data_IF_470128475038
#
_entry.id   IF_470128475038
#
_cell.length_a   1.000
_cell.length_b   1.000
_cell.length_c   1.000
_cell.angle_alpha   90.00
_cell.angle_beta   90.00
_cell.angle_gamma   90.00
#
_symmetry.space_group_name_H-M   'P 1'
#
loop_
_entity.id
_entity.type
_entity.pdbx_description
1 polymer ?
#
# COMPACT_ATOMS: atom_id res chain seq x y z
N UNK A 1 26.96 12.34 0.12
CA UNK A 1 27.24 13.27 -0.88
C UNK A 1 26.22 14.24 -1.90
N UNK A 2 26.02 15.49 -1.08
CA UNK A 2 25.17 15.97 -1.48
C UNK A 2 24.97 16.47 -3.07
N UNK A 3 26.17 16.02 -3.47
CA UNK A 3 26.37 16.72 -5.21
C UNK A 3 25.76 15.22 -5.66
N UNK A 4 25.75 13.91 -5.23
CA UNK A 4 24.97 12.70 -6.23
C UNK A 4 23.54 12.50 -5.93
N UNK A 5 23.44 13.20 -4.83
CA UNK A 5 21.98 12.98 -4.10
C UNK A 5 21.49 14.14 -5.38
N UNK A 6 21.90 15.22 -5.51
CA UNK A 6 21.39 16.28 -6.32
C UNK A 6 21.37 15.69 -7.64
N UNK A 7 22.57 15.13 -7.67
CA UNK A 7 22.35 14.32 -10.06
C UNK A 7 21.09 13.75 -10.05
N UNK A 8 21.36 13.01 -8.73
CA UNK A 8 20.03 11.58 -8.91
C UNK A 8 18.48 12.62 -8.75
N UNK A 9 18.42 13.24 -8.03
CA UNK A 9 17.15 13.96 -8.06
C UNK A 9 16.84 15.06 -9.16
N UNK A 10 17.54 15.81 -9.75
CA UNK A 10 17.73 16.02 -11.06
C UNK A 10 17.36 14.73 -12.11
N UNK A 11 17.74 13.95 -12.28
CA UNK A 11 17.61 12.70 -13.30
C UNK A 11 16.15 12.29 -12.96
N UNK A 12 15.82 12.46 -12.00
CA UNK A 12 14.25 11.73 -11.69
C UNK A 12 13.66 12.37 -11.75
N UNK A 13 13.46 14.29 -12.01
CA UNK A 13 13.00 15.57 -12.21
C UNK A 13 12.38 15.40 -14.02
N UNK A 14 13.80 14.83 -14.45
CA UNK A 14 13.63 14.74 -15.87
C UNK A 14 13.01 13.69 -16.27
N UNK A 15 12.69 12.49 -15.38
CA UNK A 15 11.27 11.40 -15.89
C UNK A 15 10.16 11.74 -15.34
N UNK A 16 9.65 12.92 -14.81
CA UNK A 16 8.71 13.84 -14.22
C UNK A 16 8.25 13.15 -12.77
N UNK A 17 9.29 12.64 -12.19
CA UNK A 17 9.48 12.27 -10.50
C UNK A 17 10.02 13.47 -10.17
N UNK A 18 9.51 13.94 -9.03
CA UNK A 18 10.15 14.75 -7.71
C UNK A 18 10.31 14.10 -6.48
N UNK A 19 11.54 14.25 -5.68
CA UNK A 19 11.55 13.59 -4.47
C UNK A 19 11.87 14.24 -3.60
N UNK A 20 11.58 14.22 -2.20
CA UNK A 20 12.24 14.69 -0.49
C UNK A 20 12.15 13.26 -0.43
N UNK A 21 13.87 13.91 0.68
CA UNK A 21 14.68 12.71 1.26
C UNK A 21 14.57 13.27 2.55
N UNK A 22 14.20 12.66 3.84
CA UNK A 22 14.44 12.68 4.78
C UNK A 22 14.68 11.75 6.03
N UNK A 23 14.35 11.26 7.22
CA UNK A 23 14.38 10.95 8.23
C UNK A 23 13.05 10.83 9.01
N UNK A 24 12.11 9.52 8.81
CA UNK A 24 10.83 9.31 9.48
C UNK A 24 11.20 10.11 11.04
N UNK A 25 10.33 10.98 12.10
CA UNK A 25 10.99 11.37 13.18
C UNK A 25 9.85 9.64 13.99
N UNK A 26 10.08 8.44 14.28
CA UNK A 26 9.55 7.71 14.84
C UNK A 26 10.92 7.01 15.10
N UNK A 27 11.02 5.68 15.95
CA UNK A 27 11.85 4.92 16.92
C UNK A 27 12.76 4.12 15.34
N UNK A 28 14.31 4.33 15.35
CA UNK A 28 15.27 3.60 14.15
C UNK A 28 15.58 5.05 13.56
N UNK A 29 14.74 5.73 13.30
CA UNK A 29 14.67 6.83 12.18
C UNK A 29 14.95 6.45 10.92
N UNK A 30 14.02 5.81 10.12
CA UNK A 30 14.20 5.33 9.17
C UNK A 30 14.31 6.50 7.77
N UNK A 31 14.95 6.08 6.86
CA UNK A 31 14.92 6.88 5.48
C UNK A 31 13.57 6.99 4.93
N UNK A 32 13.08 8.03 4.82
CA UNK A 32 11.56 8.28 4.50
C UNK A 32 12.18 9.35 3.01
N UNK A 33 11.36 8.57 1.60
CA UNK A 33 11.74 9.41 0.49
C UNK A 33 9.72 9.98 0.14
N UNK A 34 9.53 11.14 0.34
CA UNK A 34 8.34 11.60 -0.39
C UNK A 34 8.38 11.43 -1.88
N UNK A 35 7.44 11.05 -2.38
CA UNK A 35 7.82 11.60 -4.21
C UNK A 35 6.43 12.15 -4.31
N UNK A 36 6.56 13.43 -5.28
CA UNK A 36 6.06 13.90 -6.31
C UNK A 36 5.44 13.67 -7.55
N UNK A 37 4.31 12.93 -8.02
CA UNK A 37 4.30 12.09 -9.30
C UNK A 37 2.95 13.27 -9.98
N UNK A 38 2.80 14.42 -10.27
CA UNK A 38 1.91 15.00 -10.27
C UNK A 38 1.81 14.94 -12.19
N UNK A 39 3.32 14.96 -12.20
CA UNK A 39 3.44 15.30 -14.03
C UNK A 39 3.18 14.03 -14.19
N UNK A 40 2.81 12.71 -13.86
CA UNK A 40 2.76 11.43 -14.40
C UNK A 40 1.06 11.22 -14.65
N UNK A 41 -0.07 12.42 -14.13
CA UNK A 41 -1.22 12.73 -14.62
C UNK A 41 -1.51 12.82 -15.55
N UNK A 42 -0.78 13.72 -16.75
CA UNK A 42 -0.80 13.77 -18.22
C UNK A 42 -0.51 12.55 -18.58
N UNK A 43 0.39 11.48 -18.38
CA UNK A 43 0.80 10.28 -18.70
C UNK A 43 0.17 9.44 -18.40
N UNK A 44 -1.37 9.24 -17.53
CA UNK A 44 -1.77 7.93 -17.04
C UNK A 44 -2.13 6.99 -17.82
N UNK A 45 -2.71 7.89 -18.97
CA UNK A 45 -3.37 6.75 -20.07
C UNK A 45 -2.29 5.46 -20.52
N UNK A 46 -0.88 6.21 -21.34
CA UNK A 46 0.09 5.18 -21.29
C UNK A 46 0.49 4.68 -20.17
N UNK A 47 0.67 4.69 -18.96
CA UNK A 47 0.95 3.71 -17.79
C UNK A 47 -0.20 2.67 -17.83
N UNK A 48 -1.26 3.42 -17.55
CA UNK A 48 -2.83 2.15 -17.16
C UNK A 48 -2.40 0.96 -18.99
N UNK A 49 -2.32 1.86 -19.89
CA UNK A 49 -1.96 0.75 -21.46
C UNK A 49 -0.62 -0.41 -21.06
N UNK A 50 0.40 0.21 -20.57
CA UNK A 50 1.60 -0.44 -20.44
C UNK A 50 1.18 -1.84 -19.21
N UNK A 51 0.22 -1.36 -18.72
CA UNK A 51 -0.15 -2.49 -17.41
C UNK A 51 -1.11 -3.37 -17.83
N UNK A 52 -1.80 -2.79 -19.00
CA UNK A 52 -2.68 -4.25 -19.88
C UNK A 52 -1.53 -4.42 -20.22
N UNK A 53 -0.93 -4.51 -21.42
CA UNK A 53 0.28 -4.57 -22.37
C UNK A 53 1.33 -5.69 -21.91
N UNK A 54 1.57 -5.56 -20.25
CA UNK A 54 2.44 -6.62 -20.01
C UNK A 54 2.10 -7.18 -19.18
N UNK A 55 0.43 -7.35 -18.17
CA UNK A 55 0.40 -8.10 -17.21
C UNK A 55 -1.29 -8.09 -17.27
N UNK A 56 -1.38 -7.49 -18.71
CA UNK A 56 -3.03 -8.04 -18.53
C UNK A 56 -4.43 -7.16 -17.12
N UNK A 57 -3.64 -6.01 -16.80
CA UNK A 57 -4.44 -5.56 -15.94
C UNK A 57 -5.62 -4.38 -16.03
N UNK A 58 -6.39 -5.21 -16.25
CA UNK A 58 -7.89 -3.99 -16.50
C UNK A 58 -8.32 -3.04 -15.69
N UNK A 59 -7.31 -1.85 -16.44
CA UNK A 59 -8.26 -0.53 -15.66
C UNK A 59 -9.34 0.10 -16.13
N UNK A 60 -9.99 -0.52 -17.19
CA UNK A 60 -11.29 0.15 -17.81
C UNK A 60 -11.93 0.95 -16.99
N UNK A 61 -12.63 0.12 -16.09
CA UNK A 61 -13.25 0.79 -14.87
C UNK A 61 -13.14 1.58 -14.26
N UNK A 62 -11.66 1.74 -13.81
CA UNK A 62 -10.64 2.90 -12.94
C UNK A 62 -10.96 3.82 -12.93
N UNK A 63 -11.62 3.96 -11.48
CA UNK A 63 -12.04 5.60 -11.29
C UNK A 63 -10.60 6.53 -10.51
N UNK A 64 -11.02 7.55 -10.53
CA UNK A 64 -9.97 8.48 -9.48
C UNK A 64 -8.73 7.92 -8.45
N UNK A 65 -9.88 7.27 -7.73
CA UNK A 65 -9.53 6.25 -6.78
C UNK A 65 -8.31 5.11 -6.43
N UNK A 66 -8.80 4.67 -7.71
CA UNK A 66 -7.78 3.80 -8.36
C UNK A 66 -6.25 4.42 -9.62
N UNK A 67 -7.02 5.23 -10.35
CA UNK A 67 -5.76 5.83 -11.25
C UNK A 67 -4.63 6.16 -10.44
N UNK A 68 -4.86 7.29 -9.50
CA UNK A 68 -3.75 7.88 -8.49
C UNK A 68 -3.44 6.99 -7.25
N UNK A 69 -3.73 5.92 -6.97
CA UNK A 69 -2.93 5.05 -6.29
C UNK A 69 -1.52 4.63 -7.16
N UNK A 70 -2.15 3.85 -8.86
CA UNK A 70 -1.43 3.07 -9.46
C UNK A 70 -0.39 4.40 -9.88
N UNK A 71 -0.33 5.58 -10.48
CA UNK A 71 0.34 6.17 -10.46
C UNK A 71 1.58 6.57 -9.65
N UNK A 72 1.15 6.30 -8.43
CA UNK A 72 2.11 6.55 -7.12
C UNK A 72 2.68 5.58 -7.03
N UNK A 73 2.19 4.16 -6.99
CA UNK A 73 3.03 3.12 -6.96
C UNK A 73 4.24 2.75 -8.53
N UNK A 74 3.31 3.34 -9.73
CA UNK A 74 4.54 3.41 -10.49
C UNK A 74 5.87 4.17 -10.82
N UNK A 75 5.29 5.24 -9.95
CA UNK A 75 6.75 6.35 -9.81
C UNK A 75 7.74 5.64 -8.50
N UNK A 76 7.13 4.79 -7.69
CA UNK A 76 7.41 4.13 -6.58
C UNK A 76 8.72 3.52 -6.98
N UNK A 77 7.99 2.66 -8.06
CA UNK A 77 8.75 1.74 -8.77
C UNK A 77 9.97 2.39 -10.02
N UNK A 78 9.60 3.73 -10.10
CA UNK A 78 10.73 4.48 -11.19
C UNK A 78 12.34 4.93 -9.73
N UNK A 79 11.50 5.72 -9.21
CA UNK A 79 12.37 5.80 -7.99
C UNK A 79 13.08 4.50 -7.56
N UNK A 80 12.52 2.94 -7.28
CA UNK A 80 13.34 2.25 -7.27
C UNK A 80 14.32 1.80 -7.76
N UNK A 81 13.53 2.06 -9.04
CA UNK A 81 14.80 1.65 -9.92
C UNK A 81 15.65 2.57 -9.80
N UNK A 82 15.67 3.49 -10.19
CA UNK A 82 16.75 4.95 -10.36
C UNK A 82 17.79 5.39 -9.39
N UNK A 83 17.53 4.31 -7.94
CA UNK A 83 17.86 4.39 -7.02
C UNK A 83 19.29 3.25 -6.47
N UNK A 84 18.68 2.11 -7.16
CA UNK A 84 19.64 1.21 -7.08
C UNK A 84 20.17 1.52 -8.07
N UNK A 85 20.08 1.46 -9.32
CA UNK A 85 21.44 1.84 -10.42
C UNK A 85 22.03 2.92 -9.86
N UNK A 86 22.02 4.02 -9.16
CA UNK A 86 22.94 4.72 -9.29
C UNK A 86 23.65 4.79 -7.96
N UNK A 87 23.05 4.04 -6.86
CA UNK A 87 23.49 3.83 -5.35
C UNK A 87 24.01 2.28 -4.95
N UNK A 88 23.96 1.37 -5.83
CA UNK A 88 23.93 -0.56 -5.45
C UNK A 88 24.71 -1.00 -6.21
N UNK A 89 25.82 -1.40 -5.71
CA UNK A 89 26.46 -1.85 -6.17
C UNK A 89 26.55 -3.25 -6.84
N UNK A 90 26.91 -4.14 -8.23
CA UNK A 90 26.63 -5.08 -8.31
C UNK A 90 26.71 -6.66 -7.05
N UNK A 91 27.41 -6.39 -6.23
CA UNK A 91 27.58 -7.21 -4.73
C UNK A 91 26.27 -7.24 -3.94
N UNK A 92 25.47 -5.97 -3.79
CA UNK A 92 24.75 -5.47 -3.04
C UNK A 92 23.07 -5.94 -3.84
N UNK A 93 22.20 -7.03 -3.20
CA UNK A 93 21.00 -7.41 -3.61
C UNK A 93 19.89 -6.78 -3.04
N UNK A 94 19.19 -5.76 -3.81
CA UNK A 94 17.92 -5.39 -3.49
C UNK A 94 16.49 -5.88 -3.16
N UNK A 95 15.98 -5.46 -2.40
CA UNK A 95 14.19 -6.39 -2.31
C UNK A 95 13.65 -4.98 -2.06
N UNK A 96 12.32 -5.04 -2.93
CA UNK A 96 11.13 -4.01 -3.14
C UNK A 96 10.10 -4.49 -2.72
N UNK A 97 9.48 -4.06 -1.50
CA UNK A 97 8.28 -4.64 -0.65
C UNK A 97 7.31 -4.06 -0.95
N UNK A 98 6.38 -4.25 -1.66
CA UNK A 98 5.18 -3.61 -2.02
C UNK A 98 3.46 -4.12 -0.86
N UNK A 99 2.80 -2.95 -0.26
CA UNK A 99 1.60 -3.45 0.01
C UNK A 99 0.23 -2.53 -0.42
N UNK A 100 -0.38 -3.77 -0.55
CA UNK A 100 -1.89 -3.31 -0.67
C UNK A 100 -1.73 -3.20 -2.31
N UNK A 101 -3.05 -3.23 -2.73
CA UNK A 101 -3.25 -3.33 -4.79
C UNK A 101 -2.88 -1.74 -5.03
N UNK A 102 -2.75 -0.94 -3.89
CA UNK A 102 -2.42 0.46 -4.38
C UNK A 102 -0.64 0.77 -4.57
N UNK A 103 -0.30 0.10 -4.30
CA UNK A 103 1.52 0.35 -4.57
C UNK A 103 1.76 -0.59 -5.12
N UNK A 104 1.23 -1.71 -5.78
CA UNK A 104 1.38 -2.53 -6.63
C UNK A 104 1.94 -2.58 -7.77
N UNK A 105 1.45 -1.53 -8.50
CA UNK A 105 2.17 -0.98 -10.07
C UNK A 105 3.49 -0.72 -9.70
N UNK A 106 3.98 -0.33 -8.90
CA UNK A 106 5.88 -0.25 -8.59
C UNK A 106 6.28 -1.48 -8.73
N UNK A 107 5.72 -2.75 -8.25
CA UNK A 107 6.77 -3.90 -7.91
C UNK A 107 6.02 -4.86 -9.53
N UNK A 108 5.07 -4.26 -10.26
CA UNK A 108 4.73 -4.72 -11.68
C UNK A 108 5.97 -3.87 -12.78
N UNK A 109 5.86 -2.26 -12.32
CA UNK A 109 7.09 -2.12 -13.39
C UNK A 109 8.67 -2.01 -13.21
N UNK A 110 9.00 -2.64 -11.77
CA UNK A 110 10.53 -3.21 -11.45
C UNK A 110 10.31 -4.78 -12.48
N UNK A 111 9.71 -5.39 -12.11
CA UNK A 111 9.48 -6.76 -12.71
C UNK A 111 9.76 -6.73 -14.19
N UNK A 112 9.17 -5.61 -15.01
CA UNK A 112 9.55 -5.31 -16.03
C UNK A 112 11.05 -5.06 -16.68
N UNK A 113 11.34 -3.45 -15.72
CA UNK A 113 11.90 -2.70 -16.09
C UNK A 113 13.77 -2.69 -15.22
N UNK A 114 13.43 -3.59 -13.70
CA UNK A 114 14.64 -4.18 -12.99
C UNK A 114 14.52 -5.31 -12.61
N UNK A 115 14.76 -5.95 -13.76
CA UNK A 115 14.35 -8.02 -12.75
C UNK A 115 15.31 -8.48 -11.91
N UNK A 116 16.76 -7.89 -12.13
CA UNK A 116 17.10 -7.91 -10.59
C UNK A 116 16.72 -7.66 -9.43
N UNK A 117 15.90 -6.92 -9.17
CA UNK A 117 15.34 -6.56 -7.76
C UNK A 117 14.14 -7.46 -7.38
N UNK A 118 14.42 -7.61 -6.40
CA UNK A 118 13.43 -9.22 -5.79
C UNK A 118 11.82 -8.10 -5.12
N UNK A 119 10.64 -8.78 -5.81
CA UNK A 119 9.62 -8.15 -5.39
C UNK A 119 9.29 -8.79 -4.49
N UNK A 120 8.59 -7.65 -3.55
CA UNK A 120 7.64 -8.86 -2.23
C UNK A 120 6.08 -8.16 -2.51
N UNK A 121 5.40 -8.64 -2.55
CA UNK A 121 3.24 -8.04 -2.28
C UNK A 121 2.88 -8.52 -1.18
N UNK A 122 2.53 -7.57 -0.30
CA UNK A 122 2.02 -8.11 0.83
C UNK A 122 0.40 -7.49 0.47
N UNK A 123 -0.79 -7.97 0.35
CA UNK A 123 -2.22 -7.52 0.85
C UNK A 123 -2.44 -8.17 2.18
N UNK A 124 -2.83 -7.21 2.83
CA UNK A 124 -3.74 -6.86 4.25
C UNK A 124 -5.03 -7.83 4.42
N UNK A 125 -5.57 -7.58 3.21
CA UNK A 125 -7.29 -8.08 2.98
C UNK A 125 -7.53 -8.04 1.47
N UNK A 126 -8.36 -9.13 0.86
CA UNK A 126 -8.45 -8.68 -0.80
C UNK A 126 -9.30 -7.74 -0.62
N UNK A 127 -9.73 -7.02 -2.11
CA UNK A 127 -10.43 -6.29 -2.43
C UNK A 127 -11.86 -7.13 -2.37
N UNK A 128 -12.19 -8.06 -3.29
CA UNK A 128 -13.20 -9.05 -3.48
C UNK A 128 -13.75 -9.21 -2.25
N UNK A 129 -12.72 -9.63 -1.27
CA UNK A 129 -13.40 -10.01 0.25
C UNK A 129 -13.75 -9.05 0.75
N UNK A 130 -13.04 -7.71 0.97
CA UNK A 130 -13.58 -6.70 1.35
C UNK A 130 -15.13 -6.26 1.30
N UNK A 131 -15.52 -6.83 -0.17
CA UNK A 131 -16.90 -6.35 -0.76
C UNK A 131 -17.80 -7.12 -0.33
N UNK A 132 -17.45 -8.29 -0.49
CA UNK A 132 -18.07 -9.82 0.30
C UNK A 132 -18.43 -9.39 1.37
N UNK A 133 -17.49 -9.64 2.36
CA UNK A 133 -17.73 -8.86 3.80
C UNK A 133 -18.61 -7.63 4.25
N UNK A 134 -18.13 -6.56 3.34
CA UNK A 134 -18.89 -5.56 3.56
C UNK A 134 -20.04 -5.68 3.31
N UNK A 135 -20.55 -5.96 2.28
CA UNK A 135 -22.07 -6.57 2.15
C UNK A 135 -23.17 -7.39 2.69
N UNK A 136 -22.25 -8.10 3.78
CA UNK A 136 -22.66 -8.84 4.27
C UNK A 136 -22.84 -10.17 3.81
N UNK A 137 -22.31 -10.39 2.68
CA UNK A 137 -22.55 -12.05 2.40
C UNK A 137 -21.33 -12.74 3.11
N UNK A 138 -21.61 -14.64 3.21
CA UNK A 138 -21.17 -15.25 3.81
C UNK A 138 -19.56 -15.51 3.50
N UNK A 139 -18.74 -14.49 3.48
CA UNK A 139 -17.30 -14.07 3.13
C UNK A 139 -16.78 -16.11 3.39
N UNK A 140 -16.60 -16.30 4.94
CA UNK A 140 -15.50 -17.14 5.36
C UNK A 140 -16.52 -18.80 5.36
N UNK A 141 -17.96 -19.18 5.08
CA UNK A 141 -18.23 -19.94 5.23
C UNK A 141 -18.95 -20.52 3.94
N UNK A 142 -18.53 -19.48 2.52
CA UNK A 142 -18.69 -19.67 1.16
C UNK A 142 -18.25 -19.26 0.32
N UNK A 143 -16.38 -19.19 0.74
CA UNK A 143 -15.75 -18.59 0.31
C UNK A 143 -15.56 -19.39 -0.64
N UNK A 144 -15.29 -20.47 -0.96
CA UNK A 144 -15.06 -21.53 -2.20
C UNK A 144 -16.10 -21.41 -3.40
N UNK A 145 -17.09 -20.86 -2.65
CA UNK A 145 -18.54 -20.83 -4.24
C UNK A 145 -18.20 -19.14 -4.78
N UNK A 146 -17.50 -18.27 -4.32
CA UNK A 146 -17.46 -16.90 -5.01
C UNK A 146 -16.48 -17.06 -6.03
N UNK A 147 -17.00 -16.43 -6.74
CA UNK A 147 -16.49 -16.16 -8.33
C UNK A 147 -15.75 -14.91 -7.98
N UNK A 148 -14.28 -14.49 -8.28
CA UNK A 148 -13.62 -13.53 -7.66
C UNK A 148 -14.56 -12.00 -8.99
N UNK A 149 -13.93 -12.37 -9.97
CA UNK A 149 -14.36 -11.67 -11.45
C UNK A 149 -15.74 -11.48 -11.43
N UNK A 150 -16.70 -12.45 -11.14
CA UNK A 150 -17.72 -12.17 -10.89
C UNK A 150 -18.13 -10.78 -9.68
N UNK A 151 -17.26 -11.07 -8.52
CA UNK A 151 -17.69 -10.19 -7.76
C UNK A 151 -17.43 -8.99 -7.90
N UNK A 152 -15.86 -8.82 -8.80
CA UNK A 152 -15.74 -7.28 -8.79
C UNK A 152 -15.98 -6.91 -9.72
N UNK A 153 -16.95 -7.18 -10.55
CA UNK A 153 -17.73 -6.63 -11.37
C UNK A 153 -19.08 -6.32 -11.23
N UNK A 154 -19.54 -6.94 -10.32
CA UNK A 154 -21.11 -6.87 -9.03
C UNK A 154 -20.59 -5.80 -8.17
N UNK A 155 -19.43 -5.27 -7.92
CA UNK A 155 -19.00 -4.19 -6.90
C UNK A 155 -18.59 -3.23 -7.51
N UNK A 156 -18.46 -3.38 -8.80
CA UNK A 156 -17.41 -2.31 -9.58
C UNK A 156 -16.36 -1.55 -9.06
N UNK A 157 -15.37 -3.05 -8.84
CA UNK A 157 -14.34 -3.03 -8.63
C UNK A 157 -12.74 -3.90 -9.42
N UNK A 158 -13.27 -3.86 -10.48
CA UNK A 158 -12.42 -4.69 -11.24
C UNK A 158 -11.48 -4.30 -11.68
N UNK A 159 -11.18 -2.83 -11.70
CA UNK A 159 -9.33 -2.40 -11.81
C UNK A 159 -8.84 -2.95 -10.62
N UNK A 160 -9.20 -2.66 -9.41
CA UNK A 160 -8.72 -2.60 -8.26
C UNK A 160 -8.21 -4.10 -7.96
N UNK A 161 -9.32 -4.80 -8.36
CA UNK A 161 -8.81 -6.57 -8.26
C UNK A 161 -8.49 -7.22 -9.30
N UNK A 162 -8.25 -6.10 -10.46
CA UNK A 162 -7.12 -7.13 -11.63
C UNK A 162 -5.93 -6.54 -11.07
N UNK A 163 -5.51 -5.59 -10.84
CA UNK A 163 -4.22 -5.40 -10.06
C UNK A 163 -3.80 -5.89 -9.15
N UNK A 164 -4.10 -5.75 -8.34
CA UNK A 164 -4.31 -6.95 -6.90
C UNK A 164 -4.09 -8.55 -7.08
N UNK A 165 -4.40 -9.21 -8.45
CA UNK A 165 -4.48 -10.42 -8.72
C UNK A 165 -3.23 -10.31 -9.63
N UNK A 166 -2.98 -9.58 -10.09
CA UNK A 166 -1.48 -9.72 -11.51
C UNK A 166 -0.22 -8.87 -10.50
N UNK A 167 -0.49 -8.47 -8.95
CA UNK A 167 0.65 -8.36 -8.31
C UNK A 167 0.77 -9.58 -7.54
N UNK A 168 -0.06 -10.42 -7.38
CA UNK A 168 -0.21 -11.36 -6.31
C UNK A 168 0.88 -12.12 -7.24
N UNK A 169 0.43 -12.56 -8.62
CA UNK A 169 0.75 -13.55 -9.76
C UNK A 169 2.33 -13.10 -9.74
N UNK A 170 2.85 -11.98 -10.13
CA UNK A 170 3.74 -11.73 -10.86
C UNK A 170 4.92 -11.30 -10.11
N UNK A 171 4.85 -10.78 -8.82
CA UNK A 171 6.06 -10.96 -7.49
C UNK A 171 6.97 -12.00 -7.31
N UNK A 172 8.04 -11.93 -7.06
CA UNK A 172 8.67 -13.08 -6.56
C UNK A 172 8.30 -13.47 -5.44
N UNK A 173 7.62 -13.10 -4.94
CA UNK A 173 7.17 -13.33 -2.65
C UNK A 173 5.56 -12.49 -2.82
N UNK A 174 4.72 -13.33 -2.52
CA UNK A 174 3.47 -13.02 -2.36
C UNK A 174 3.21 -13.44 -0.76
N UNK A 175 2.92 -12.50 0.48
CA UNK A 175 2.53 -12.69 1.65
C UNK A 175 1.18 -11.97 1.73
N UNK A 176 1.02 -12.28 3.04
CA UNK A 176 -0.28 -11.96 3.28
C UNK A 176 -0.45 -12.01 5.16
N UNK A 177 -1.22 -11.61 6.03
CA UNK A 177 -1.17 -10.94 8.08
C UNK A 177 -1.68 -12.31 8.81
N UNK A 178 -2.82 -13.10 7.78
CA UNK A 178 -3.13 -14.06 8.45
C UNK A 178 -3.53 -15.68 7.76
N UNK A 179 -3.83 -16.58 8.44
CA UNK A 179 -4.26 -17.72 7.65
C UNK A 179 -5.40 -17.77 7.10
N UNK A 180 -6.35 -16.96 7.76
CA UNK A 180 -8.18 -16.26 7.54
C UNK A 180 -7.55 -15.79 5.75
N UNK A 181 -6.92 -14.64 5.63
CA UNK A 181 -6.24 -14.01 4.75
C UNK A 181 -5.62 -14.84 3.98
N UNK A 182 -4.28 -15.67 4.04
CA UNK A 182 -4.35 -16.52 3.00
C UNK A 182 -5.46 -17.38 2.10
N UNK A 183 -6.77 -17.75 3.04
CA UNK A 183 -7.15 -18.37 2.33
C UNK A 183 -8.31 -17.53 1.11
N UNK A 184 -8.54 -16.27 1.54
CA UNK A 184 -9.21 -14.75 0.74
C UNK A 184 -7.67 -15.34 -0.85
N UNK A 185 -7.04 -15.00 -0.52
CA UNK A 185 -5.65 -14.99 -1.21
C UNK A 185 -6.18 -16.39 -2.23
N UNK A 186 -6.19 -17.74 -1.81
CA UNK A 186 -6.01 -18.82 -2.46
C UNK A 186 -7.16 -18.60 -3.54
N UNK A 187 -8.28 -18.58 -2.70
CA UNK A 187 -9.29 -18.19 -3.62
C UNK A 187 -10.37 -17.28 -4.65
N UNK A 188 -9.78 -16.53 -4.00
CA UNK A 188 -10.19 -14.74 -5.14
C UNK A 188 -8.95 -14.07 -5.72
N UNK A 189 -7.94 -15.19 -5.50
CA UNK A 189 -6.85 -14.31 -6.18
C UNK A 189 -5.82 -15.40 -6.93
N UNK A 190 -6.28 -16.49 -6.34
CA UNK A 190 -6.09 -17.79 -7.65
C UNK A 190 -4.28 -18.17 -7.32
N UNK A 191 -3.86 -17.49 -6.28
CA UNK A 191 -2.46 -18.11 -5.72
C UNK A 191 -2.37 -18.40 -4.48
N UNK A 192 -1.60 -19.43 -3.80
CA UNK A 192 -1.17 -19.51 -2.34
C UNK A 192 -0.13 -18.53 -2.11
N UNK A 193 0.00 -18.45 -1.19
CA UNK A 193 0.77 -17.17 -0.25
C UNK A 193 2.09 -18.08 0.04
N UNK A 194 3.14 -17.15 -0.55
CA UNK A 194 4.46 -17.57 0.10
C UNK A 194 4.78 -17.56 1.25
N UNK A 195 4.28 -16.72 2.42
CA UNK A 195 4.37 -17.04 3.77
C UNK A 195 3.29 -15.99 4.69
N UNK A 196 2.94 -15.99 5.65
CA UNK A 196 2.23 -15.27 6.28
C UNK A 196 3.19 -14.05 7.59
N UNK A 197 2.77 -12.67 7.67
CA UNK A 197 3.42 -12.40 8.06
C UNK A 197 2.53 -11.14 8.88
N UNK A 198 2.36 -11.62 10.33
CA UNK A 198 1.11 -11.11 10.82
C UNK A 198 1.70 -9.45 11.71
N UNK A 199 0.80 -8.89 11.95
CA UNK A 199 1.01 -7.68 11.99
C UNK A 199 1.48 -7.20 13.46
N UNK A 200 3.21 -6.51 13.51
CA UNK A 200 3.05 -6.71 14.57
C UNK A 200 2.95 -5.02 15.26
N UNK A 201 3.30 -5.06 16.44
CA UNK A 201 3.13 -4.17 17.60
C UNK A 201 4.05 -3.85 18.57
N UNK A 202 4.58 -2.35 19.27
CA UNK A 202 5.49 -2.22 19.93
C UNK A 202 4.92 -2.44 21.32
N UNK A 203 5.37 -3.01 22.06
CA UNK A 203 4.96 -3.18 23.97
C UNK A 203 5.48 -1.74 24.33
N UNK A 204 5.64 -0.73 24.10
CA UNK A 204 5.97 0.59 24.80
C UNK A 204 4.75 1.68 24.12
N UNK A 205 3.68 0.83 23.74
CA UNK A 205 2.09 1.40 23.19
C UNK A 205 1.34 0.89 24.49
N UNK A 206 1.71 -0.29 25.13
CA UNK A 206 0.87 -0.82 26.69
C UNK A 206 1.47 -0.60 27.85
N UNK A 207 0.69 0.64 28.55
CA UNK A 207 0.73 0.98 29.84
C UNK A 207 0.38 0.15 30.44
N UNK A 208 1.74 -0.12 31.80
CA UNK A 208 1.01 -1.15 33.04
C UNK A 208 -0.31 -0.87 33.44
N UNK A 209 -1.16 -1.88 34.00
CA UNK A 209 -2.51 -1.85 34.41
C UNK A 209 -2.27 -0.67 36.00
N UNK A 210 -1.46 -0.40 36.19
CA UNK A 210 -1.23 0.69 37.24
C UNK A 210 -0.94 2.18 36.49
N UNK A 211 -0.71 2.44 35.58
CA UNK A 211 -0.82 3.68 34.46
C UNK A 211 -1.52 3.93 34.02
N UNK A 212 -2.68 2.48 33.67
CA UNK A 212 -3.32 2.95 32.65
C UNK A 212 -4.71 3.45 32.79
N UNK A 213 -5.45 3.52 33.54
CA UNK A 213 -6.16 4.67 34.34
C UNK A 213 -6.20 6.03 34.29
N UNK A 214 -4.71 6.09 34.87
CA UNK A 214 -4.45 7.73 35.10
C UNK A 214 -4.30 8.26 33.52
N UNK A 215 -3.29 7.64 32.31
CA UNK A 215 -3.25 7.77 30.97
C UNK A 215 -4.32 7.94 30.25
N UNK A 216 -5.32 7.33 30.34
CA UNK A 216 -6.28 7.08 29.92
C UNK A 216 -7.21 8.46 29.85
N UNK A 217 -7.45 8.94 31.40
CA UNK A 217 -7.56 10.44 31.82
C UNK A 217 -7.11 11.43 30.73
N UNK A 218 -5.74 11.45 31.05
CA UNK A 218 -5.03 12.57 30.32
C UNK A 218 -5.39 12.49 29.29
N UNK A 219 -5.08 11.34 28.27
CA UNK A 219 -5.57 11.35 26.84
C UNK A 219 -6.81 11.79 26.44
N UNK A 220 -8.02 11.44 27.28
CA UNK A 220 -9.09 11.63 27.56
C UNK A 220 -9.39 13.10 27.47
N UNK A 221 -9.05 14.35 27.92
CA UNK A 221 -8.59 15.37 28.60
C UNK A 221 -8.37 16.11 27.05
N UNK A 222 -7.14 15.70 26.61
CA UNK A 222 -6.25 16.08 25.79
C UNK A 222 -7.57 15.70 24.31
N UNK A 223 -8.19 14.94 24.34
CA UNK A 223 -9.01 14.62 23.04
C UNK A 223 -10.20 15.77 23.13
N UNK A 224 -10.73 16.20 24.09
CA UNK A 224 -11.67 16.86 24.70
C UNK A 224 -11.27 18.32 24.38
N UNK A 225 -10.22 18.51 24.77
CA UNK A 225 -9.56 20.11 24.63
C UNK A 225 -9.62 20.65 23.16
N UNK A 226 -8.74 19.03 22.27
CA UNK A 226 -9.02 19.32 20.55
C UNK A 226 -10.31 19.29 20.00
N UNK A 227 -11.13 18.23 20.92
CA UNK A 227 -12.39 18.42 20.23
C UNK A 227 -13.11 19.66 20.52
N UNK A 228 -12.92 20.35 21.81
CA UNK A 228 -13.94 21.69 22.18
C UNK A 228 -13.51 22.61 21.27
N UNK A 229 -12.07 23.01 21.01
CA UNK A 229 -11.31 24.12 19.94
C UNK A 229 -11.65 23.29 18.39
N UNK A 230 -11.71 22.56 17.38
CA UNK A 230 -11.95 22.08 16.48
C UNK A 230 -14.20 22.11 15.95
N UNK A 231 -14.65 22.46 17.21
CA UNK A 231 -16.15 22.41 16.83
C UNK A 231 -16.76 24.13 17.76
N UNK A 232 -15.83 24.36 18.06
CA UNK A 232 -16.12 25.81 18.92
C UNK A 232 -17.04 25.88 19.78
N UNK A 233 -17.28 25.03 20.49
CA UNK A 233 -18.14 24.00 21.18
C UNK A 233 -17.00 23.37 23.19
N UNK A 234 -18.38 24.07 23.80
CA UNK A 234 -17.55 23.47 24.94
C UNK A 234 -18.67 22.57 25.42
N UNK A 235 -17.97 21.29 25.88
CA UNK A 235 -19.01 20.27 26.59
C UNK A 235 -19.52 20.16 28.31
N UNK A 236 -20.67 20.40 28.33
CA UNK A 236 -21.28 20.26 29.80
C UNK A 236 -20.81 18.79 30.53
N UNK A 237 -20.92 17.84 29.90
CA UNK A 237 -20.37 16.32 30.09
C UNK A 237 -19.50 16.10 30.08
N UNK A 238 -18.86 14.97 30.32
CA UNK A 238 -17.73 14.29 29.63
C UNK A 238 -18.33 13.54 28.52
N UNK A 239 -18.48 14.31 27.15
CA UNK A 239 -18.41 13.10 26.49
C UNK A 239 -18.12 12.02 25.95
N UNK A 240 -19.10 10.56 25.59
CA UNK A 240 -18.39 9.41 25.67
C UNK A 240 -17.72 9.42 23.90
N UNK A 241 -16.56 9.26 24.62
CA UNK A 241 -15.33 9.16 23.11
C UNK A 241 -15.26 7.56 22.67
N UNK A 242 -15.32 6.87 21.82
CA UNK A 242 -15.40 5.63 21.09
C UNK A 242 -14.46 5.43 20.39
#
# INVERSE_FOLDING_TARGET
DDSLLSAWREGLYAEGVRVRIGRWRVEGHPIAILIDYKSLISQKDDVLKQMWEDYHVDSISGQWDYIEPVLFGYAAGMVIKSYVENFCTSTQKAVAHFHEWMTASGGLYLRKHSPYVATVFTTHATVTGRCIAGNGLPLYSDLHKFNADEIARRFNVTAKHSIEKMAALYHDAFLTVSEITANECKYLLGREVTGITPNGFENDFVWSDEELAAKRAEARRAMIEVAEACLDHKFETEPLII
#
